data_IF_462079465040
#
_entry.id   IF_462079465040
#
_cell.length_a   1.000
_cell.length_b   1.000
_cell.length_c   1.000
_cell.angle_alpha   90.00
_cell.angle_beta   90.00
_cell.angle_gamma   90.00
#
_symmetry.space_group_name_H-M   'P 1'
#
loop_
_entity.id
_entity.type
_entity.pdbx_description
1 polymer ?
#
# COMPACT_ATOMS: atom_id res chain seq x y z
N UNK A 1 -5.00 51.11 15.57
CA UNK A 1 -4.78 51.04 14.04
C UNK A 1 -3.13 50.49 13.99
N UNK A 2 -2.39 49.38 13.95
CA UNK A 2 -1.40 48.76 13.66
C UNK A 2 -0.88 49.21 12.47
N UNK A 3 0.84 49.74 12.42
CA UNK A 3 0.78 49.95 10.94
C UNK A 3 0.80 48.09 9.89
N UNK A 4 1.43 48.36 8.73
CA UNK A 4 1.69 47.17 8.20
C UNK A 4 2.35 46.34 8.49
N UNK A 5 3.71 46.76 9.00
CA UNK A 5 4.84 45.91 9.83
C UNK A 5 4.15 45.16 11.13
N UNK A 6 3.68 45.92 12.00
CA UNK A 6 2.86 45.47 13.04
C UNK A 6 2.29 44.08 12.95
N UNK A 7 0.92 44.31 11.88
CA UNK A 7 0.35 43.65 11.59
C UNK A 7 0.80 42.00 10.91
N UNK A 8 1.90 42.31 9.84
CA UNK A 8 2.17 41.32 9.13
C UNK A 8 3.32 40.69 10.51
N UNK A 9 3.86 41.06 11.21
CA UNK A 9 4.76 40.54 12.63
C UNK A 9 3.80 39.63 13.43
N UNK A 10 2.25 40.10 13.68
CA UNK A 10 1.47 39.63 14.15
C UNK A 10 0.08 38.57 13.70
N UNK A 11 0.38 38.42 12.20
CA UNK A 11 -0.02 37.26 11.28
C UNK A 11 1.29 35.88 11.76
N UNK A 12 2.72 36.54 11.49
CA UNK A 12 3.41 35.31 11.81
C UNK A 12 3.57 34.73 13.27
N UNK A 13 3.60 35.69 14.27
CA UNK A 13 3.29 35.50 15.83
C UNK A 13 1.97 34.45 16.08
N UNK A 14 0.74 34.57 15.12
CA UNK A 14 -0.26 34.04 15.10
C UNK A 14 0.28 32.37 14.71
N UNK A 15 0.93 32.07 13.55
CA UNK A 15 1.48 31.04 12.74
C UNK A 15 1.86 29.91 13.93
N UNK A 16 3.08 30.60 14.23
CA UNK A 16 4.17 30.10 14.96
C UNK A 16 3.42 29.80 16.55
N UNK A 17 2.69 30.53 17.07
CA UNK A 17 2.07 30.01 18.34
C UNK A 17 1.14 29.01 18.19
N UNK A 18 0.09 29.13 16.99
CA UNK A 18 -0.28 28.00 16.83
C UNK A 18 0.22 26.53 16.75
N UNK A 19 1.68 26.92 16.08
CA UNK A 19 2.17 25.65 15.66
C UNK A 19 2.77 24.95 16.57
N UNK A 20 3.17 26.08 17.24
CA UNK A 20 3.60 25.69 18.75
C UNK A 20 2.80 24.26 19.85
N UNK A 21 0.76 25.35 19.65
CA UNK A 21 0.31 24.52 20.92
C UNK A 21 -0.44 23.49 19.96
N UNK A 22 -0.03 23.00 19.06
CA UNK A 22 -0.17 22.30 18.29
C UNK A 22 1.03 20.91 18.29
N UNK A 23 1.86 20.98 18.46
CA UNK A 23 3.67 20.56 18.52
C UNK A 23 3.93 20.03 20.15
N UNK A 24 3.58 20.68 21.07
CA UNK A 24 3.68 20.32 22.32
C UNK A 24 2.77 20.80 23.39
N UNK A 25 2.71 19.96 24.56
CA UNK A 25 1.70 20.29 25.70
C UNK A 25 1.90 21.55 26.29
N UNK A 26 0.72 22.80 25.87
CA UNK A 26 0.61 24.01 26.50
C UNK A 26 -0.52 23.93 27.24
N UNK A 27 -0.72 24.88 28.32
CA UNK A 27 -1.19 25.43 29.04
C UNK A 27 -2.51 26.19 28.72
N UNK A 28 -3.59 26.11 29.57
CA UNK A 28 -4.93 27.46 29.15
C UNK A 28 -4.35 28.73 28.83
N UNK A 29 -3.35 28.74 29.51
CA UNK A 29 -2.75 30.48 28.95
C UNK A 29 -2.21 30.37 27.80
N UNK A 30 -1.62 29.50 27.28
CA UNK A 30 -1.68 30.01 25.63
C UNK A 30 -2.90 29.73 24.47
N UNK A 31 -3.45 28.58 25.13
CA UNK A 31 -4.82 29.30 24.46
C UNK A 31 -5.42 30.32 24.48
N UNK A 32 -5.30 30.92 25.39
CA UNK A 32 -5.93 32.33 25.97
C UNK A 32 -5.17 33.27 24.81
N UNK A 33 -3.80 33.65 25.21
CA UNK A 33 -3.18 34.04 24.17
C UNK A 33 -3.42 33.88 22.75
N UNK A 34 -3.63 32.63 22.51
CA UNK A 34 -3.74 32.53 20.92
C UNK A 34 -5.29 32.97 20.30
N UNK A 35 -6.40 33.25 21.50
CA UNK A 35 -7.55 33.67 20.87
C UNK A 35 -6.88 35.14 21.01
N UNK A 36 -6.78 35.74 22.30
CA UNK A 36 -6.35 37.29 21.84
C UNK A 36 -5.56 37.56 20.33
N UNK A 37 -4.73 36.98 20.10
CA UNK A 37 -3.93 36.82 19.12
C UNK A 37 -4.89 37.20 17.95
N UNK A 38 -5.59 36.13 17.60
CA UNK A 38 -6.95 35.91 16.32
C UNK A 38 -7.30 37.05 16.50
N UNK A 39 -7.92 37.44 17.42
CA UNK A 39 -8.88 38.41 17.51
C UNK A 39 -8.18 39.80 17.87
N UNK A 40 -7.45 40.09 17.52
CA UNK A 40 -6.30 41.05 17.28
C UNK A 40 -6.39 41.58 16.02
N UNK A 41 -5.77 40.43 15.17
CA UNK A 41 -5.27 39.73 13.53
C UNK A 41 -6.74 40.16 12.48
N UNK A 42 -8.13 39.69 13.38
CA UNK A 42 -9.18 39.87 12.60
C UNK A 42 -9.78 41.14 12.67
N UNK A 43 -9.79 41.76 13.84
CA UNK A 43 -10.30 43.34 14.30
C UNK A 43 -9.52 44.22 13.46
N UNK A 44 -7.61 44.11 13.33
CA UNK A 44 -7.15 44.94 12.47
C UNK A 44 -7.12 44.76 11.03
N UNK A 45 -7.08 43.41 10.36
CA UNK A 45 -7.45 43.17 8.82
C UNK A 45 -8.51 43.92 8.51
N UNK A 46 -9.94 43.30 8.79
CA UNK A 46 -11.33 44.22 8.99
C UNK A 46 -10.98 45.51 8.82
N UNK A 47 -10.49 46.34 9.84
CA UNK A 47 -10.84 47.89 10.15
C UNK A 47 -9.73 48.14 8.44
N UNK A 48 -8.51 47.79 8.70
CA UNK A 48 -7.32 48.22 7.48
C UNK A 48 -8.29 47.56 5.95
N UNK A 49 -9.08 46.90 5.44
CA UNK A 49 -9.88 46.58 4.72
C UNK A 49 -10.49 47.81 4.69
N UNK A 50 -11.67 47.75 5.21
CA UNK A 50 -12.45 49.16 5.12
C UNK A 50 -11.97 50.15 4.37
N UNK A 51 -10.93 50.78 5.49
CA UNK A 51 -10.14 51.97 5.05
C UNK A 51 -9.32 51.90 3.94
N UNK A 52 -9.41 50.66 3.53
CA UNK A 52 -8.54 50.36 2.09
C UNK A 52 -6.81 50.56 2.36
N UNK A 53 -6.11 50.51 3.67
CA UNK A 53 -5.06 51.02 4.10
C UNK A 53 -4.67 49.46 3.57
N UNK A 54 -4.92 48.15 3.57
CA UNK A 54 -4.12 47.12 3.55
C UNK A 54 -3.00 46.50 1.92
N UNK A 55 -1.79 46.81 2.12
CA UNK A 55 -0.61 46.45 1.14
C UNK A 55 -1.28 45.31 0.71
N UNK A 56 -1.11 44.87 -0.29
CA UNK A 56 -1.01 43.58 -1.32
C UNK A 56 0.23 42.68 -0.85
N UNK A 57 1.20 42.81 -0.06
CA UNK A 57 1.94 41.83 0.09
C UNK A 57 1.44 41.40 1.92
N UNK A 58 1.14 42.68 2.73
CA UNK A 58 0.06 41.71 3.70
C UNK A 58 -1.17 40.95 3.79
N UNK A 59 -1.97 41.27 2.13
CA UNK A 59 -2.90 39.71 1.75
C UNK A 59 -2.23 39.12 1.65
N UNK A 60 -1.19 38.91 0.64
CA UNK A 60 -0.93 37.73 0.43
C UNK A 60 -0.40 37.11 1.62
N UNK A 61 0.55 36.96 2.67
CA UNK A 61 1.19 36.95 3.55
C UNK A 61 -0.39 36.09 4.00
N UNK A 62 -1.60 36.78 5.00
CA UNK A 62 -2.80 36.20 5.16
C UNK A 62 -3.24 35.14 4.71
N UNK A 63 -3.39 35.33 2.81
CA UNK A 63 -3.80 34.49 2.38
C UNK A 63 -2.73 33.25 2.52
N UNK A 64 -1.46 33.17 2.63
CA UNK A 64 -0.98 31.91 2.94
C UNK A 64 -1.07 31.26 4.20
N UNK A 65 -1.10 32.49 5.20
CA UNK A 65 -1.21 31.96 6.09
C UNK A 65 -2.79 30.64 6.28
N UNK A 66 -3.62 31.62 5.84
CA UNK A 66 -5.27 30.87 5.81
C UNK A 66 -4.80 29.54 5.17
N UNK A 67 -4.45 29.27 4.24
CA UNK A 67 -4.31 28.08 3.16
C UNK A 67 -3.78 27.07 4.42
N UNK A 68 -2.35 27.72 4.69
CA UNK A 68 -1.96 26.72 5.60
C UNK A 68 -2.85 26.17 6.94
N UNK A 69 -3.61 26.90 7.47
CA UNK A 69 -4.30 26.89 8.55
C UNK A 69 -5.50 25.76 8.02
N UNK A 70 -6.13 25.74 6.80
CA UNK A 70 -7.55 24.97 6.12
C UNK A 70 -6.62 23.96 6.00
N UNK A 71 -5.17 23.56 5.57
CA UNK A 71 -4.36 22.09 5.10
C UNK A 71 -4.25 21.81 6.64
N UNK A 72 -3.74 22.56 7.67
CA UNK A 72 -4.08 21.59 9.36
C UNK A 72 -5.22 21.35 9.99
N UNK A 73 -6.19 21.87 9.54
CA UNK A 73 -7.58 21.72 10.02
C UNK A 73 -7.61 20.62 9.08
N UNK A 74 -7.51 20.28 8.04
CA UNK A 74 -7.95 18.83 7.48
C UNK A 74 -7.43 17.96 7.44
N UNK A 75 -5.61 18.52 7.90
CA UNK A 75 -5.32 16.79 8.74
C UNK A 75 -5.61 16.54 10.38
N UNK A 76 -6.16 17.44 11.06
CA UNK A 76 -6.18 17.16 12.69
C UNK A 76 -7.84 16.85 12.21
N UNK A 77 -8.89 17.24 11.66
CA UNK A 77 -10.13 16.13 11.13
C UNK A 77 -9.94 14.55 10.31
N UNK A 78 -8.89 14.64 9.82
CA UNK A 78 -8.46 13.42 9.46
C UNK A 78 -8.12 12.29 10.59
N UNK A 79 -7.07 13.08 11.44
CA UNK A 79 -6.72 12.20 12.48
C UNK A 79 -7.67 12.07 13.60
N UNK A 80 -8.17 13.40 13.79
CA UNK A 80 -9.36 13.06 14.44
C UNK A 80 -10.23 11.67 14.28
N UNK A 81 -10.85 11.46 12.96
CA UNK A 81 -11.79 10.30 12.21
C UNK A 81 -11.05 9.39 12.41
N UNK A 82 -9.88 9.16 12.44
CA UNK A 82 -8.98 8.19 12.10
C UNK A 82 -9.84 7.53 13.93
N UNK A 83 -8.79 8.34 14.68
CA UNK A 83 -9.22 7.68 16.01
C UNK A 83 -10.08 7.47 16.57
N UNK A 84 -11.19 7.97 16.22
CA UNK A 84 -13.00 7.62 16.26
C UNK A 84 -13.07 6.42 15.67
N UNK A 85 -12.30 5.74 14.79
CA UNK A 85 -12.78 4.60 14.00
C UNK A 85 -11.73 3.88 15.25
N UNK A 86 -10.91 3.85 15.32
CA UNK A 86 -9.67 2.88 16.00
C UNK A 86 -10.42 2.93 17.36
N UNK A 87 -11.05 3.71 17.86
CA UNK A 87 -11.53 4.21 19.48
C UNK A 87 -13.14 3.16 19.05
N UNK A 88 -13.69 3.31 18.33
CA UNK A 88 -14.91 2.55 18.47
C UNK A 88 -14.63 0.44 17.96
N UNK A 89 -13.51 0.61 17.10
CA UNK A 89 -13.01 -0.82 16.77
C UNK A 89 -12.51 -0.96 17.83
N UNK A 90 -11.71 -0.90 19.08
CA UNK A 90 -11.29 -1.05 19.99
C UNK A 90 -12.48 -1.79 21.09
N UNK A 91 -13.55 -0.29 21.45
CA UNK A 91 -14.49 -0.88 21.72
C UNK A 91 -15.73 -1.82 21.69
N UNK A 92 -15.54 -2.32 20.52
CA UNK A 92 -16.43 -3.08 19.81
C UNK A 92 -15.76 -4.57 19.85
N UNK A 93 -14.05 -4.32 19.96
CA UNK A 93 -13.29 -5.82 20.67
C UNK A 93 -13.62 -6.33 21.79
N UNK A 94 -13.70 -5.16 22.35
CA UNK A 94 -13.76 -5.22 24.03
C UNK A 94 -15.26 -5.79 24.23
N UNK A 95 -16.45 -5.08 24.01
CA UNK A 95 -17.63 -5.83 23.93
C UNK A 95 -17.88 -7.01 23.42
N UNK A 96 -17.33 -7.39 22.62
CA UNK A 96 -17.02 -9.06 22.32
C UNK A 96 -16.30 -9.82 23.39
N UNK A 97 -15.36 -9.59 23.88
CA UNK A 97 -14.84 -9.93 24.95
C UNK A 97 -15.39 -10.21 26.14
N UNK A 98 -16.00 -9.08 26.56
CA UNK A 98 -17.08 -9.37 27.86
C UNK A 98 -17.85 -10.11 28.12
N UNK A 99 -18.49 -10.35 26.88
CA UNK A 99 -20.01 -10.96 26.51
C UNK A 99 -19.69 -12.15 26.48
N UNK A 100 -18.59 -12.59 26.14
CA UNK A 100 -18.31 -14.11 26.23
C UNK A 100 -19.02 -15.28 25.50
N UNK A 101 -18.11 -16.43 25.18
CA UNK A 101 -19.15 -17.21 23.92
C UNK A 101 -20.36 -17.74 24.82
N UNK A 102 -22.08 -17.01 24.58
CA UNK A 102 -22.73 -18.28 24.95
C UNK A 102 -22.90 -19.12 23.53
N UNK A 103 -22.66 -20.35 24.17
CA UNK A 103 -22.64 -21.71 23.26
C UNK A 103 -23.41 -21.51 21.81
N UNK A 104 -21.97 -22.20 20.79
CA UNK A 104 -22.90 -23.00 19.91
C UNK A 104 -21.40 -23.56 19.65
N UNK A 105 -21.48 -24.49 19.27
CA UNK A 105 -20.02 -25.44 19.20
C UNK A 105 -19.46 -25.43 18.05
N UNK A 106 -18.52 -25.93 17.70
CA UNK A 106 -17.41 -26.62 16.45
C UNK A 106 -16.23 -25.35 15.81
N UNK A 107 -15.57 -26.11 15.95
CA UNK A 107 -14.08 -25.32 15.32
C UNK A 107 -13.02 -24.03 15.47
N UNK A 108 -12.28 -24.70 15.62
CA UNK A 108 -10.75 -24.22 15.68
C UNK A 108 -10.27 -22.63 15.57
N UNK A 109 -9.73 -22.43 16.66
CA UNK A 109 -8.95 -21.33 16.95
C UNK A 109 -8.06 -20.94 15.86
N UNK A 110 -8.10 -19.74 15.46
CA UNK A 110 -6.80 -18.85 14.42
C UNK A 110 -6.90 -17.82 14.12
N UNK A 111 -5.99 -16.90 15.02
CA UNK A 111 -5.17 -15.85 15.10
C UNK A 111 -6.36 -15.16 13.59
N UNK A 112 -6.76 -13.92 14.54
CA UNK A 112 -7.96 -12.49 14.26
C UNK A 112 -7.12 -11.78 12.61
N UNK A 113 -7.61 -12.45 11.76
CA UNK A 113 -7.48 -12.31 10.56
C UNK A 113 -7.49 -10.69 9.92
N UNK A 114 -6.22 -10.34 10.15
CA UNK A 114 -6.30 -8.58 9.67
C UNK A 114 -6.55 -8.79 7.92
N UNK A 115 -7.36 -9.23 7.06
CA UNK A 115 -7.67 -8.95 6.02
C UNK A 115 -8.56 -7.98 6.10
N UNK A 116 -8.11 -6.45 5.29
CA UNK A 116 -8.85 -5.79 5.26
C UNK A 116 -9.72 -5.72 4.03
N UNK A 117 -10.87 -5.88 4.08
CA UNK A 117 -11.86 -6.27 3.36
C UNK A 117 -12.09 -5.52 2.17
N UNK A 118 -11.99 -3.56 2.87
CA UNK A 118 -12.09 -3.04 1.72
C UNK A 118 -10.47 -2.59 0.30
N UNK A 119 -9.95 -3.83 0.51
CA UNK A 119 -8.92 -3.88 -0.52
C UNK A 119 -9.65 -4.40 -1.75
N UNK A 120 -9.64 -3.29 -2.90
CA UNK A 120 -9.52 -3.55 -3.95
C UNK A 120 -9.01 -4.95 -5.05
N UNK A 121 -7.87 -5.37 -3.99
CA UNK A 121 -7.26 -6.77 -4.53
C UNK A 121 -7.51 -7.94 -3.79
N UNK A 122 -8.36 -8.11 -3.04
CA UNK A 122 -9.11 -9.35 -2.29
C UNK A 122 -8.79 -10.71 -3.56
N UNK A 123 -9.28 -10.54 -4.51
CA UNK A 123 -9.69 -11.64 -5.49
C UNK A 123 -8.27 -11.87 -6.15
N UNK A 124 -7.28 -10.80 -6.30
CA UNK A 124 -5.90 -11.27 -7.11
C UNK A 124 -4.79 -11.76 -5.69
N UNK A 125 -5.05 -11.43 -4.54
CA UNK A 125 -4.06 -12.25 -3.50
C UNK A 125 -4.21 -13.28 -3.53
N UNK A 126 -5.73 -13.61 -3.19
CA UNK A 126 -6.25 -15.08 -3.40
C UNK A 126 -5.55 -15.85 -4.21
N UNK A 127 -5.88 -15.52 -5.51
CA UNK A 127 -5.07 -16.05 -6.63
C UNK A 127 -3.15 -16.38 -6.61
N UNK A 128 -3.14 -15.50 -6.46
CA UNK A 128 -1.75 -15.36 -6.41
C UNK A 128 -1.14 -15.70 -5.14
N UNK A 129 -1.80 -16.70 -4.08
CA UNK A 129 -1.56 -17.03 -3.00
C UNK A 129 -1.56 -18.71 -3.35
N UNK A 130 -2.43 -18.86 -4.10
CA UNK A 130 -2.70 -20.22 -4.45
C UNK A 130 -1.52 -20.67 -5.61
N UNK A 131 -1.32 -20.33 -6.07
CA UNK A 131 0.03 -19.78 -7.49
C UNK A 131 1.03 -19.50 -6.75
N UNK A 132 1.78 -18.97 -5.47
CA UNK A 132 2.69 -19.09 -5.17
C UNK A 132 4.00 -19.11 -6.03
N UNK A 133 3.91 -20.72 -6.49
CA UNK A 133 5.05 -21.21 -6.98
C UNK A 133 5.29 -20.82 -8.64
N UNK A 134 4.10 -20.14 -9.22
CA UNK A 134 3.71 -19.70 -10.44
C UNK A 134 2.95 -18.71 -10.56
N UNK A 135 3.05 -17.50 -10.38
CA UNK A 135 2.13 -16.68 -9.86
C UNK A 135 1.94 -16.06 -11.47
N UNK A 136 1.50 -16.30 -12.62
CA UNK A 136 1.20 -15.94 -13.82
C UNK A 136 -0.17 -16.65 -14.49
N UNK A 137 -1.03 -15.69 -13.90
CA UNK A 137 -2.43 -15.96 -14.70
C UNK A 137 -2.26 -16.29 -15.86
N UNK A 138 -3.46 -16.97 -16.54
CA UNK A 138 -3.29 -16.64 -18.00
C UNK A 138 -4.16 -15.86 -18.22
N UNK A 139 -4.75 -15.38 -19.69
CA UNK A 139 -5.93 -14.57 -20.26
C UNK A 139 -6.76 -15.01 -19.94
N UNK A 140 -7.56 -15.97 -19.67
CA UNK A 140 -8.70 -16.23 -19.20
C UNK A 140 -8.65 -16.01 -17.67
N UNK A 141 -7.73 -16.98 -16.80
CA UNK A 141 -7.86 -16.28 -15.51
C UNK A 141 -8.19 -14.64 -15.27
N UNK A 142 -7.31 -14.17 -15.44
CA UNK A 142 -7.13 -12.45 -15.75
C UNK A 142 -8.40 -12.04 -15.73
N UNK A 143 -8.82 -12.18 -16.73
CA UNK A 143 -10.93 -11.84 -17.29
C UNK A 143 -11.40 -12.43 -15.87
N UNK A 144 -11.30 -13.61 -15.75
CA UNK A 144 -12.53 -14.26 -14.48
C UNK A 144 -11.92 -13.67 -13.46
N UNK A 145 -10.65 -13.15 -12.92
CA UNK A 145 -10.28 -12.31 -11.79
C UNK A 145 -10.95 -10.87 -11.51
N UNK A 146 -11.09 -10.35 -12.73
CA UNK A 146 -11.16 -9.14 -13.28
C UNK A 146 -13.07 -8.76 -12.87
N UNK A 147 -13.45 -9.58 -13.29
CA UNK A 147 -14.75 -9.72 -13.26
C UNK A 147 -15.56 -9.82 -12.18
N UNK A 148 -15.17 -11.04 -11.11
CA UNK A 148 -15.07 -11.37 -9.75
C UNK A 148 -15.10 -10.18 -9.12
N UNK A 149 -13.51 -9.00 -9.01
CA UNK A 149 -13.35 -8.51 -8.32
C UNK A 149 -14.00 -6.99 -8.80
N UNK A 150 -14.44 -6.50 -9.93
CA UNK A 150 -15.51 -5.58 -9.94
C UNK A 150 -16.98 -6.24 -9.79
N UNK A 151 -17.35 -7.28 -9.64
CA UNK A 151 -18.75 -7.73 -9.17
C UNK A 151 -19.11 -7.23 -7.59
N UNK A 152 -17.97 -7.39 -6.66
CA UNK A 152 -17.92 -6.68 -5.04
C UNK A 152 -17.91 -5.00 -5.48
N UNK A 153 -17.37 -4.30 -6.20
CA UNK A 153 -17.41 -2.56 -6.64
C UNK A 153 -19.10 -2.59 -7.10
N UNK A 154 -19.65 -1.62 -6.16
CA UNK A 154 -20.83 -0.90 -6.31
C UNK A 154 -20.79 0.13 -7.48
N UNK A 155 -19.50 0.94 -7.47
CA UNK A 155 -19.01 2.22 -7.80
C UNK A 155 -18.64 1.53 -9.41
N UNK A 156 -19.66 1.99 -10.70
CA UNK A 156 -19.02 1.97 -11.37
C UNK A 156 -17.45 2.41 -11.91
N UNK A 157 -17.17 4.08 -11.25
CA UNK A 157 -16.05 4.47 -11.74
C UNK A 157 -14.92 4.15 -11.04
N UNK A 158 -15.13 3.32 -9.79
CA UNK A 158 -13.94 2.09 -9.29
C UNK A 158 -13.41 0.93 -9.52
N UNK A 159 -14.56 0.76 -10.86
CA UNK A 159 -14.02 -0.90 -11.80
C UNK A 159 -12.99 -0.48 -12.12
N UNK A 160 -11.70 -2.33 -12.20
CA UNK A 160 -10.52 -2.50 -12.75
C UNK A 160 -10.83 -2.18 -13.76
N UNK A 161 -9.91 -2.01 -14.92
CA UNK A 161 -9.59 -2.14 -16.27
C UNK A 161 -8.48 -3.48 -16.01
N UNK A 162 -8.10 -4.33 -17.24
CA UNK A 162 -7.55 -5.23 -17.48
C UNK A 162 -6.51 -4.93 -17.11
N UNK A 163 -5.76 -3.66 -17.68
CA UNK A 163 -4.27 -3.40 -17.53
C UNK A 163 -4.26 -3.17 -16.14
N UNK A 164 -5.33 -3.00 -15.06
CA UNK A 164 -4.60 -2.37 -13.95
C UNK A 164 -4.34 -3.89 -13.07
N UNK A 165 -5.01 -4.69 -13.30
CA UNK A 165 -4.65 -6.32 -13.15
C UNK A 165 -3.77 -7.03 -13.97
N UNK A 166 -3.08 -6.57 -15.00
CA UNK A 166 -1.92 -7.12 -15.31
C UNK A 166 -0.76 -6.71 -14.69
N UNK A 167 -0.69 -4.75 -14.60
CA UNK A 167 0.14 -4.15 -13.49
C UNK A 167 0.61 -4.40 -12.41
N UNK A 168 -0.89 -5.30 -11.42
CA UNK A 168 -1.13 -5.47 -9.77
C UNK A 168 -0.20 -7.06 -10.37
N UNK A 169 -0.36 -8.17 -11.08
CA UNK A 169 0.48 -9.17 -10.59
C UNK A 169 1.85 -8.54 -11.22
N UNK A 170 2.29 -7.98 -12.13
CA UNK A 170 3.51 -7.71 -12.33
C UNK A 170 4.25 -6.88 -11.33
N UNK A 171 3.88 -5.80 -10.22
CA UNK A 171 4.25 -4.97 -9.33
C UNK A 171 3.94 -5.87 -7.86
N UNK A 172 3.46 -6.71 -7.95
CA UNK A 172 3.40 -7.55 -6.50
C UNK A 172 4.55 -8.86 -7.47
N UNK A 173 4.78 -9.43 -7.93
CA UNK A 173 5.84 -10.27 -7.92
C UNK A 173 6.85 -9.83 -7.81
N UNK A 174 7.06 -8.18 -8.36
CA UNK A 174 8.45 -7.51 -8.38
C UNK A 174 8.33 -6.58 -6.58
N UNK A 175 7.87 -6.57 -5.99
CA UNK A 175 7.89 -6.12 -4.60
C UNK A 175 7.90 -7.35 -3.57
N UNK A 176 6.79 -7.91 -3.86
CA UNK A 176 6.92 -8.86 -2.74
C UNK A 176 7.99 -9.88 -2.87
N UNK A 177 9.56 -9.88 -3.08
CA UNK A 177 10.43 -10.47 -3.25
C UNK A 177 10.40 -11.49 -3.79
N UNK A 178 9.42 -12.25 -4.81
CA UNK A 178 8.88 -13.38 -5.16
C UNK A 178 9.95 -13.48 -6.81
N UNK A 179 10.52 -12.29 -7.28
CA UNK A 179 11.35 -12.37 -8.19
C UNK A 179 12.99 -11.87 -8.39
N UNK A 180 12.97 -11.94 -6.75
CA UNK A 180 14.17 -12.02 -6.19
C UNK A 180 14.84 -13.34 -5.85
N UNK A 181 13.75 -13.97 -5.57
CA UNK A 181 13.90 -15.59 -4.96
C UNK A 181 14.08 -16.02 -5.88
N UNK A 182 13.25 -15.86 -7.12
CA UNK A 182 13.19 -16.95 -8.70
C UNK A 182 14.87 -16.71 -9.19
N UNK A 183 15.16 -15.26 -8.97
CA UNK A 183 16.85 -15.10 -9.22
C UNK A 183 17.96 -15.80 -8.32
N UNK A 184 17.99 -15.82 -7.07
CA UNK A 184 18.48 -16.51 -5.91
C UNK A 184 18.58 -17.87 -5.97
N UNK A 185 17.46 -18.72 -6.09
CA UNK A 185 17.38 -19.76 -5.75
C UNK A 185 16.97 -20.74 -7.02
N UNK A 186 16.33 -20.44 -7.96
CA UNK A 186 16.02 -21.29 -9.24
C UNK A 186 16.65 -20.36 -10.07
N UNK A 187 17.73 -19.42 -10.44
CA UNK A 187 18.62 -19.08 -11.67
C UNK A 187 17.57 -18.41 -12.83
N UNK A 188 16.23 -17.89 -12.07
CA UNK A 188 15.64 -17.38 -13.22
C UNK A 188 15.02 -18.68 -13.89
N UNK A 189 14.85 -19.87 -13.36
CA UNK A 189 13.75 -20.58 -13.68
C UNK A 189 12.60 -20.62 -12.97
N UNK A 190 11.37 -20.58 -14.27
CA UNK A 190 9.86 -20.67 -13.12
C UNK A 190 9.51 -22.07 -13.17
N UNK A 191 9.90 -22.55 -14.13
CA UNK A 191 9.49 -24.55 -13.47
C UNK A 191 10.36 -24.77 -12.12
N UNK A 192 11.56 -24.58 -12.48
CA UNK A 192 12.59 -25.14 -11.17
C UNK A 192 12.08 -24.21 -9.73
N UNK A 193 11.59 -23.28 -9.84
CA UNK A 193 10.78 -22.34 -8.69
C UNK A 193 9.68 -23.07 -8.27
N UNK A 194 8.86 -23.57 -8.93
CA UNK A 194 7.41 -24.26 -8.79
C UNK A 194 7.67 -25.80 -8.40
N UNK A 195 8.89 -25.65 -8.98
CA UNK A 195 9.17 -27.35 -8.08
C UNK A 195 9.86 -27.20 -6.51
N UNK A 196 10.74 -25.85 -6.30
CA UNK A 196 10.85 -25.54 -4.73
C UNK A 196 9.63 -25.43 -4.32
N UNK A 197 8.78 -24.75 -4.53
CA UNK A 197 7.32 -24.11 -4.16
C UNK A 197 6.87 -25.75 -3.48
N UNK A 198 7.11 -26.92 -4.39
CA UNK A 198 5.94 -27.59 -4.41
C UNK A 198 6.72 -28.20 -2.66
N UNK A 199 8.24 -28.11 -3.09
CA UNK A 199 9.48 -29.18 -2.04
C UNK A 199 9.15 -28.42 -1.04
N UNK A 200 9.24 -27.15 -0.71
CA UNK A 200 8.89 -26.31 0.46
C UNK A 200 6.96 -26.34 1.05
N UNK A 201 5.85 -26.59 -0.06
CA UNK A 201 4.57 -27.15 0.46
C UNK A 201 4.83 -28.49 1.13
N UNK A 202 5.70 -29.49 0.43
CA UNK A 202 5.29 -30.94 0.48
C UNK A 202 6.22 -30.87 2.58
N UNK A 203 7.25 -30.23 2.73
CA UNK A 203 8.14 -30.29 3.77
C UNK A 203 7.09 -29.49 4.66
N UNK A 204 6.59 -28.52 3.99
CA UNK A 204 5.73 -27.57 5.88
C UNK A 204 4.14 -28.07 5.73
N UNK A 205 4.03 -29.05 5.25
CA UNK A 205 2.74 -29.78 5.78
C UNK A 205 1.61 -29.14 5.64
N UNK A 206 0.08 -29.51 6.07
CA UNK A 206 -1.07 -29.10 6.12
C UNK A 206 -2.00 -28.47 5.09
N UNK A 207 -2.91 -27.92 5.04
CA UNK A 207 -3.60 -27.44 3.82
C UNK A 207 -3.39 -25.93 3.77
N UNK A 208 -3.94 -25.73 2.56
CA UNK A 208 -3.88 -23.97 2.29
C UNK A 208 -4.05 -23.09 3.28
N UNK A 209 -5.47 -23.57 3.78
CA UNK A 209 -6.47 -22.73 4.84
C UNK A 209 -4.57 -22.65 6.10
N UNK A 210 -4.42 -23.51 6.66
CA UNK A 210 -3.12 -23.57 7.74
C UNK A 210 -2.27 -22.97 7.15
N UNK A 211 -1.65 -22.71 5.64
CA UNK A 211 -0.23 -21.93 5.35
C UNK A 211 -0.56 -20.48 4.86
N UNK A 212 -1.76 -20.78 4.28
CA UNK A 212 -2.20 -19.27 3.44
C UNK A 212 -1.54 -19.20 2.23
N UNK A 213 -0.47 -20.17 1.91
CA UNK A 213 -0.53 -20.32 0.65
C UNK A 213 -0.42 -21.31 -0.34
N UNK A 214 -0.28 -22.00 -1.32
CA UNK A 214 0.34 -22.90 -2.40
C UNK A 214 0.74 -22.69 -3.23
N UNK A 215 2.05 -23.60 -3.40
CA UNK A 215 2.65 -23.83 -4.67
C UNK A 215 1.97 -23.40 -6.34
N UNK A 216 0.49 -23.98 -6.42
CA UNK A 216 -0.29 -23.82 -7.51
C UNK A 216 0.04 -25.28 -8.23
N UNK A 217 -1.19 -25.14 -9.45
CA UNK A 217 -0.95 -26.42 -10.31
C UNK A 217 0.30 -26.86 -11.15
N UNK A 218 0.94 -28.27 -10.69
CA UNK A 218 1.77 -28.08 -12.15
C UNK A 218 1.28 -28.38 -13.14
N UNK A 219 -0.11 -27.99 -13.67
CA UNK A 219 -1.15 -28.48 -14.77
C UNK A 219 -0.75 -27.08 -15.57
N UNK A 220 -0.64 -25.50 -14.60
CA UNK A 220 -0.90 -24.86 -15.68
C UNK A 220 0.88 -24.73 -16.45
N UNK A 221 1.41 -25.40 -16.33
CA UNK A 221 2.96 -24.89 -17.05
C UNK A 221 2.39 -25.40 -18.90
N UNK A 222 3.23 -24.26 -19.78
CA UNK A 222 3.18 -24.86 -21.02
C UNK A 222 3.81 -26.54 -21.14
N UNK A 223 3.46 -26.86 -22.14
CA UNK A 223 3.10 -28.18 -22.23
C UNK A 223 5.03 -29.56 -22.43
N UNK A 224 5.76 -28.30 -22.96
CA UNK A 224 7.16 -28.44 -22.78
C UNK A 224 7.88 -28.92 -21.46
N UNK A 225 7.44 -28.09 -20.67
CA UNK A 225 8.01 -28.20 -18.96
C UNK A 225 6.99 -29.54 -18.34
N UNK A 226 5.72 -29.82 -18.69
CA UNK A 226 5.08 -30.48 -18.19
C UNK A 226 5.92 -32.26 -18.67
N UNK A 227 6.36 -32.54 -19.44
CA UNK A 227 6.77 -33.55 -19.71
C UNK A 227 8.08 -33.80 -18.88
N UNK A 228 9.08 -32.92 -18.68
CA UNK A 228 9.91 -32.71 -17.59
C UNK A 228 9.85 -33.49 -16.04
N UNK A 229 8.50 -32.98 -15.59
CA UNK A 229 8.26 -33.27 -14.37
C UNK A 229 7.38 -34.01 -13.86
N UNK A 230 6.42 -34.87 -14.99
CA UNK A 230 6.15 -36.22 -15.08
C UNK A 230 6.89 -37.44 -15.09
N UNK A 231 7.87 -37.25 -15.27
CA UNK A 231 8.80 -38.35 -15.58
C UNK A 231 9.56 -38.57 -14.09
N UNK A 232 9.23 -37.95 -12.90
CA UNK A 232 9.94 -37.72 -11.77
C UNK A 232 8.75 -37.78 -10.72
N UNK A 233 7.62 -38.38 -10.91
CA UNK A 233 6.58 -38.54 -10.16
C UNK A 233 6.87 -39.70 -9.32
N UNK A 234 8.01 -40.35 -8.96
CA UNK A 234 8.70 -40.64 -7.55
C UNK A 234 7.91 -39.53 -6.30
N UNK A 235 7.11 -39.82 -5.58
CA UNK A 235 6.62 -38.73 -4.55
C UNK A 235 7.94 -38.89 -3.27
N UNK A 236 8.88 -39.18 -3.58
CA UNK A 236 10.62 -39.51 -2.70
C UNK A 236 11.12 -38.20 -2.23
N UNK A 237 10.85 -37.96 -3.91
CA UNK A 237 12.34 -37.06 -3.98
C UNK A 237 12.29 -35.42 -4.36
N UNK A 238 10.97 -34.89 -4.17
CA UNK A 238 10.88 -33.11 -3.80
C UNK A 238 11.37 -32.97 -2.60
N UNK A 239 12.04 -33.10 -1.76
CA UNK A 239 13.00 -32.51 -0.71
C UNK A 239 13.79 -31.44 -1.33
N UNK A 240 13.82 -30.06 -0.50
CA UNK A 240 14.56 -28.87 -0.76
C UNK A 240 16.47 -29.39 -1.06
N UNK A 241 16.45 -29.60 -0.07
CA UNK A 241 17.87 -30.91 -0.68
C UNK A 241 18.16 -31.38 -1.43
N UNK A 242 17.32 -32.27 -2.07
CA UNK A 242 17.85 -32.87 -3.38
C UNK A 242 17.75 -31.48 -4.30
N UNK A 243 16.82 -30.70 -4.41
CA UNK A 243 16.68 -29.84 -5.27
C UNK A 243 17.72 -28.65 -5.37
N UNK A 244 18.12 -28.60 -4.17
CA UNK A 244 19.56 -27.58 -4.15
C UNK A 244 20.54 -28.32 -2.84
N UNK A 245 21.59 -29.31 -3.53
CA UNK A 245 22.28 -30.60 -2.58
C UNK A 245 23.38 -28.99 -1.77
N UNK A 246 23.57 -28.14 -2.52
CA UNK A 246 24.92 -27.18 -2.50
C UNK A 246 24.23 -26.03 -1.54
N UNK A 247 23.43 -26.04 -1.03
CA UNK A 247 23.05 -24.89 0.51
C UNK A 247 22.88 -25.68 1.38
N UNK A 248 23.92 -24.93 2.59
CA UNK A 248 24.44 -25.34 4.17
C UNK A 248 22.53 -24.85 4.49
N UNK A 249 22.46 -25.91 5.88
CA UNK A 249 21.04 -25.61 6.65
C UNK A 249 20.95 -24.12 7.23
N UNK A 250 21.84 -23.80 7.16
CA UNK A 250 21.60 -22.05 7.97
C UNK A 250 20.87 -21.10 6.20
N UNK A 251 21.50 -21.76 5.02
CA UNK A 251 20.84 -21.15 3.87
C UNK A 251 19.43 -21.38 3.70
N UNK A 252 19.56 -22.82 3.80
CA UNK A 252 17.66 -23.32 3.66
C UNK A 252 17.26 -22.59 4.11
N UNK A 253 17.55 -22.49 5.69
CA UNK A 253 16.41 -21.70 6.82
C UNK A 253 15.95 -20.40 6.68
N UNK A 254 16.87 -19.88 6.04
CA UNK A 254 17.09 -18.39 5.21
C UNK A 254 16.07 -18.37 4.38
N UNK A 255 16.29 -18.93 3.25
CA UNK A 255 15.34 -19.56 2.13
C UNK A 255 13.88 -19.88 2.33
N UNK A 256 13.68 -20.04 2.96
CA UNK A 256 12.24 -20.55 4.21
C UNK A 256 11.76 -19.54 5.14
N UNK A 257 12.88 -18.68 5.51
CA UNK A 257 12.32 -17.23 5.94
C UNK A 257 11.49 -16.16 5.22
N UNK A 258 12.70 -16.25 3.63
CA UNK A 258 12.30 -15.35 2.61
C UNK A 258 11.14 -15.70 1.87
N UNK A 259 10.87 -17.24 2.07
CA UNK A 259 9.21 -17.02 1.08
C UNK A 259 8.45 -17.42 2.00
N UNK A 260 8.63 -17.33 3.47
CA UNK A 260 7.41 -16.96 4.31
C UNK A 260 7.12 -15.98 4.27
N UNK A 261 8.18 -14.46 3.85
CA UNK A 261 8.27 -13.10 3.76
C UNK A 261 7.33 -12.55 2.59
N UNK A 262 7.53 -13.50 1.80
CA UNK A 262 7.16 -13.11 0.15
C UNK A 262 5.50 -13.57 0.48
N UNK A 263 4.90 -14.68 1.24
CA UNK A 263 3.41 -14.89 1.49
C UNK A 263 2.83 -14.35 2.11
N UNK A 264 3.35 -13.64 3.42
CA UNK A 264 2.92 -12.97 4.62
C UNK A 264 2.39 -11.68 3.51
N UNK A 265 3.87 -10.80 3.01
CA UNK A 265 3.75 -9.70 2.52
C UNK A 265 2.83 -9.61 1.34
N UNK A 266 2.09 -10.90 0.45
CA UNK A 266 1.26 -10.59 -0.52
C UNK A 266 0.14 -10.88 0.48
N UNK A 267 -0.14 -11.65 1.62
CA UNK A 267 -1.63 -11.70 2.40
C UNK A 267 -2.02 -10.79 2.85
N UNK A 268 -1.05 -10.26 3.97
CA UNK A 268 -1.52 -8.89 4.93
C UNK A 268 -1.67 -8.01 3.94
N UNK A 269 -1.17 -7.66 2.61
CA UNK A 269 -0.36 -6.30 1.93
C UNK A 269 0.30 -5.48 2.42
N UNK A 270 1.00 -4.84 1.53
CA UNK A 270 1.77 -3.75 2.07
C UNK A 270 0.90 -3.22 2.88
N UNK A 271 1.48 -2.45 4.01
CA UNK A 271 0.99 -1.27 4.86
C UNK A 271 0.18 0.11 4.06
N UNK A 272 0.99 0.00 2.72
CA UNK A 272 0.70 1.91 2.18
C UNK A 272 -0.70 0.75 1.37
N UNK A 273 -2.08 1.88 2.11
CA UNK A 273 -2.64 1.52 1.24
C UNK A 273 -2.65 1.30 -0.46
N UNK A 274 -3.86 0.58 -0.59
CA UNK A 274 -4.14 0.00 -1.82
C UNK A 274 -4.79 1.29 -2.10
N UNK A 275 -4.76 2.18 -2.36
CA UNK A 275 -5.26 3.78 -2.66
C UNK A 275 -4.16 4.73 -3.20
N UNK A 276 -3.35 4.55 -2.33
CA UNK A 276 -1.87 5.30 -2.93
C UNK A 276 -1.44 4.98 -4.04
N UNK A 277 -1.42 3.95 -4.43
CA UNK A 277 -0.59 3.16 -6.04
C UNK A 277 -1.78 3.32 -6.39
N UNK A 278 -2.79 3.08 -6.37
CA UNK A 278 -3.84 3.00 -7.71
C UNK A 278 -4.66 4.27 -7.93
N UNK A 279 -4.43 5.15 -7.06
CA UNK A 279 -4.66 6.71 -7.46
C UNK A 279 -3.13 7.09 -8.33
N UNK A 280 -1.73 6.51 -8.12
CA UNK A 280 -1.24 6.64 -9.02
C UNK A 280 -0.93 6.07 -10.05
N UNK A 281 -1.83 4.78 -10.67
CA UNK A 281 -1.79 4.18 -11.57
C UNK A 281 -3.06 4.76 -12.59
N UNK A 282 -3.78 5.51 -11.75
CA UNK A 282 -5.02 6.05 -12.28
C UNK A 282 -4.75 7.28 -12.81
N UNK A 283 -3.63 7.94 -12.32
CA UNK A 283 -3.13 9.09 -12.34
C UNK A 283 -2.56 9.93 -13.62
N UNK A 284 -1.38 8.22 -14.36
CA UNK A 284 -0.65 8.68 -15.50
C UNK A 284 -1.71 8.40 -16.43
N UNK A 285 -1.99 9.79 -17.04
CA UNK A 285 -2.21 9.98 -18.34
C UNK A 285 -1.90 9.22 -19.05
N UNK A 286 -2.08 7.76 -19.96
CA UNK A 286 -1.86 7.91 -21.27
C UNK A 286 -1.63 8.82 -22.22
N UNK A 287 -0.07 9.63 -22.21
CA UNK A 287 -0.07 10.55 -23.09
C UNK A 287 0.54 9.78 -24.49
N UNK A 288 -0.26 9.84 -25.78
CA UNK A 288 0.65 9.29 -26.59
C UNK A 288 1.62 10.25 -27.50
N UNK A 289 2.90 9.05 -27.54
CA UNK A 289 4.14 9.66 -28.16
C UNK A 289 3.45 10.45 -29.62
N UNK A 290 3.59 11.19 -29.57
CA UNK A 290 3.98 12.15 -31.35
C UNK A 290 4.67 13.03 -31.01
N UNK A 291 5.91 12.75 -31.70
CA UNK A 291 6.86 13.63 -32.00
C UNK A 291 6.58 14.99 -32.43
N UNK A 292 7.82 15.61 -31.96
CA UNK A 292 8.39 16.74 -32.63
C UNK A 292 9.69 17.01 -33.06
N UNK A 293 10.28 16.85 -34.14
CA UNK A 293 11.53 17.20 -34.46
C UNK A 293 11.76 18.80 -34.41
N UNK A 294 12.66 19.53 -34.39
CA UNK A 294 13.36 20.62 -34.91
C UNK A 294 14.91 20.78 -34.54
N UNK A 295 15.67 20.83 -35.29
CA UNK A 295 16.87 21.49 -35.64
C UNK A 295 17.96 21.61 -34.73
N UNK A 296 19.21 21.24 -35.08
CA UNK A 296 20.66 21.78 -35.78
C UNK A 296 20.89 22.28 -34.40
N UNK A 297 22.47 22.09 -34.70
CA UNK A 297 23.45 21.77 -35.34
C UNK A 297 24.89 21.47 -34.83
N UNK A 298 25.79 20.88 -35.46
CA UNK A 298 27.19 21.07 -35.24
C UNK A 298 28.27 20.72 -34.16
N UNK A 299 28.66 19.46 -34.28
CA UNK A 299 30.22 19.37 -34.20
C UNK A 299 30.68 18.32 -35.15
N UNK A 300 31.49 18.49 -36.12
CA UNK A 300 32.70 18.06 -36.68
C UNK A 300 34.33 18.83 -35.97
N UNK A 301 35.18 17.73 -36.25
CA UNK A 301 36.52 18.61 -35.54
C UNK A 301 37.33 17.58 -34.96
N UNK A 302 37.94 16.91 -34.68
CA UNK A 302 38.75 16.11 -34.25
C UNK A 302 40.34 16.93 -34.45
N UNK A 303 41.21 17.30 -33.26
CA UNK A 303 42.83 16.49 -33.71
C UNK A 303 42.69 15.06 -33.67
#
# INVERSE_FOLDING_TARGET
MLTQEQIRQKLLEFECTLLNALASEVDESYYAQLRQLTETVRHEFSMQQEHGTLTNATLQLGARVSERLEQLGHLLHEQRTQMQRIHSAANMELATILRGPTGQSSEGGSCSDRRDPALNAKHMRNWFLRNLGHPFPSREEKEMILAETNACIRDRSMRLRYSQIVLWFINTRRRSGWTSFLRCYARGDKTKLLELAWAIQNEEGGTHETRHWSAGNLRDLPAGSRRSIQSDTSSAQRHIRTLLPNLNDDAIFTMRREWSRIADRVRIGAKERVGEWVEEVIRTPSVPSASSSHRRALRRVMP
#
